data_IF_379066709287
#
_entry.id   IF_379066709287
#
_cell.length_a   1.000
_cell.length_b   1.000
_cell.length_c   1.000
_cell.angle_alpha   90.00
_cell.angle_beta   90.00
_cell.angle_gamma   90.00
#
_symmetry.space_group_name_H-M   'P 1'
#
loop_
_entity.id
_entity.type
_entity.pdbx_description
1 polymer ?
#
# COMPACT_ATOMS: atom_id res chain seq x y z
N UNK A 1 -4.64 9.98 -19.26
CA UNK A 1 -3.36 10.38 -18.19
C UNK A 1 -2.25 9.60 -18.53
N UNK A 2 -1.25 9.65 -19.20
CA UNK A 2 0.27 9.80 -19.32
C UNK A 2 0.17 8.76 -18.28
N UNK A 3 1.45 7.56 -18.66
CA UNK A 3 1.99 6.73 -17.67
C UNK A 3 0.54 5.54 -16.92
N UNK A 4 -0.74 5.66 -17.30
CA UNK A 4 -2.16 4.67 -17.15
C UNK A 4 -2.61 3.98 -18.26
N UNK A 5 -2.50 3.00 -18.50
CA UNK A 5 -3.23 2.04 -19.18
C UNK A 5 -4.47 0.84 -18.63
N UNK A 6 -5.43 1.05 -18.89
CA UNK A 6 -6.93 0.36 -18.40
C UNK A 6 -6.81 -1.03 -19.39
N UNK A 7 -6.83 -2.40 -18.68
CA UNK A 7 -7.01 -3.56 -19.11
C UNK A 7 -8.59 -3.56 -18.88
N UNK A 8 -9.34 -4.04 -20.21
CA UNK A 8 -11.39 -3.53 -20.78
C UNK A 8 -11.53 -5.18 -20.75
N UNK A 9 -12.71 -5.50 -20.27
CA UNK A 9 -13.01 -7.03 -20.61
C UNK A 9 -14.09 -6.72 -21.43
N UNK A 10 -14.63 -7.84 -22.06
CA UNK A 10 -15.46 -7.78 -23.23
C UNK A 10 -17.27 -7.23 -23.23
N UNK A 11 -17.43 -6.59 -21.72
CA UNK A 11 -18.49 -5.72 -21.52
C UNK A 11 -18.27 -4.44 -21.50
N UNK A 12 -16.67 -4.24 -21.78
CA UNK A 12 -16.46 -2.48 -21.40
C UNK A 12 -15.88 -2.19 -20.64
N UNK A 13 -16.44 -3.24 -19.24
CA UNK A 13 -15.70 -2.58 -17.63
C UNK A 13 -13.78 -2.51 -17.61
N UNK A 14 -13.21 -1.68 -17.16
CA UNK A 14 -11.81 -1.41 -16.50
C UNK A 14 -11.73 -2.52 -15.60
N UNK A 15 -10.80 -4.10 -15.56
CA UNK A 15 -10.85 -4.74 -14.39
C UNK A 15 -9.34 -4.83 -13.90
N UNK A 16 -8.19 -4.01 -15.08
CA UNK A 16 -6.81 -3.68 -14.15
C UNK A 16 -6.45 -2.95 -14.69
N UNK A 17 -5.29 -1.97 -14.06
CA UNK A 17 -4.71 -0.77 -14.55
C UNK A 17 -3.05 -1.20 -14.64
N UNK A 18 -2.66 -0.95 -15.92
CA UNK A 18 -0.75 -0.56 -15.61
C UNK A 18 -0.66 0.46 -15.24
N UNK A 19 0.41 0.84 -14.31
CA UNK A 19 0.92 1.93 -14.25
C UNK A 19 2.20 2.32 -13.99
N UNK A 20 2.76 3.47 -15.16
CA UNK A 20 4.03 4.10 -14.98
C UNK A 20 4.43 4.26 -13.74
N UNK A 21 5.80 3.81 -13.18
CA UNK A 21 6.07 3.98 -11.62
C UNK A 21 7.37 5.05 -11.67
N UNK A 22 7.90 5.50 -12.93
CA UNK A 22 8.21 6.52 -12.72
C UNK A 22 7.35 8.39 -12.88
N UNK A 23 6.41 7.81 -13.27
CA UNK A 23 5.59 9.19 -13.24
C UNK A 23 4.71 8.90 -12.23
N UNK A 24 4.08 7.83 -11.93
CA UNK A 24 3.05 7.59 -10.21
C UNK A 24 3.74 6.62 -9.68
N UNK A 25 4.82 6.31 -8.95
CA UNK A 25 5.58 5.50 -8.68
C UNK A 25 5.06 5.90 -6.94
N UNK A 26 5.83 7.36 -6.73
CA UNK A 26 5.75 7.61 -5.18
C UNK A 26 3.97 7.78 -4.85
N UNK A 27 3.10 8.36 -5.80
CA UNK A 27 1.90 8.43 -5.43
C UNK A 27 1.06 7.11 -5.22
N UNK A 28 1.52 5.75 -5.73
CA UNK A 28 1.12 4.60 -5.61
C UNK A 28 1.45 4.34 -4.45
N UNK A 29 2.33 4.35 -4.10
CA UNK A 29 3.34 4.22 -2.65
C UNK A 29 2.42 4.16 -1.29
N UNK A 30 1.79 5.57 -1.58
CA UNK A 30 1.11 6.42 -0.04
C UNK A 30 0.12 6.23 -0.60
N UNK A 31 -0.84 5.66 -1.85
CA UNK A 31 -2.17 4.66 -1.50
C UNK A 31 -1.99 3.36 -1.09
N UNK A 32 -1.12 2.69 -1.52
CA UNK A 32 -0.16 1.32 -1.05
C UNK A 32 -0.13 1.43 0.88
N UNK A 33 0.15 2.19 1.19
CA UNK A 33 0.88 2.14 2.66
C UNK A 33 -0.74 2.47 3.09
N UNK A 34 -1.52 3.76 3.01
CA UNK A 34 -2.87 3.62 3.45
C UNK A 34 -3.49 2.40 3.67
N UNK A 35 -3.27 1.52 2.64
CA UNK A 35 -4.74 0.15 2.63
C UNK A 35 -3.94 -0.43 3.65
N UNK A 36 -2.61 -0.71 3.20
CA UNK A 36 -1.71 -1.52 4.47
C UNK A 36 -2.41 -0.97 5.92
N UNK A 37 -2.08 0.33 6.50
CA UNK A 37 -2.19 0.71 7.34
C UNK A 37 -3.65 0.34 7.82
N UNK A 38 -4.62 0.84 7.16
CA UNK A 38 -6.25 0.55 7.78
C UNK A 38 -6.18 -1.31 7.43
N UNK A 39 -5.56 -1.98 6.89
CA UNK A 39 -5.80 -3.51 7.18
C UNK A 39 -5.51 -4.20 8.26
N UNK A 40 -4.56 -3.50 9.39
CA UNK A 40 -4.00 -3.41 10.39
C UNK A 40 -4.76 -3.11 11.44
N UNK A 41 -5.90 -2.17 11.12
CA UNK A 41 -6.28 -0.77 12.52
C UNK A 41 -6.85 -1.83 13.44
N UNK A 42 -7.36 -3.23 13.00
CA UNK A 42 -8.04 -4.03 14.25
C UNK A 42 -7.10 -4.83 14.75
N UNK A 43 -5.83 -4.76 14.51
CA UNK A 43 -4.89 -5.91 15.11
C UNK A 43 -4.59 -5.41 16.51
N UNK A 44 -3.94 -6.35 17.66
CA UNK A 44 -3.71 -5.89 18.31
C UNK A 44 -2.68 -5.04 19.04
N UNK A 45 -2.80 -3.84 19.72
CA UNK A 45 -1.48 -2.83 20.00
C UNK A 45 -0.74 -3.58 20.73
N UNK A 46 0.78 -2.95 20.65
CA UNK A 46 1.85 -3.53 21.79
C UNK A 46 2.20 -2.01 22.37
N UNK A 47 2.40 -1.90 23.55
CA UNK A 47 3.27 -0.60 23.63
C UNK A 47 4.81 -0.83 23.40
N UNK A 48 4.89 0.39 22.94
CA UNK A 48 6.18 1.27 22.55
C UNK A 48 7.15 0.33 23.10
N UNK A 49 7.95 0.05 24.37
CA UNK A 49 8.74 -0.91 25.18
C UNK A 49 8.78 -2.11 24.65
N UNK A 50 7.74 -2.99 24.41
CA UNK A 50 7.64 -4.50 24.03
C UNK A 50 8.08 -4.24 22.75
N UNK A 51 7.54 -3.49 21.60
CA UNK A 51 8.26 -3.14 20.70
C UNK A 51 9.49 -3.04 20.20
N UNK A 52 9.81 -2.09 21.11
CA UNK A 52 11.75 -2.30 21.54
C UNK A 52 12.66 -3.53 21.49
N UNK A 53 11.65 -4.17 22.67
CA UNK A 53 12.23 -5.79 22.90
C UNK A 53 12.29 -6.27 21.72
N UNK A 54 10.79 -6.64 21.21
CA UNK A 54 11.01 -7.51 20.27
C UNK A 54 12.11 -7.40 19.21
N UNK A 55 12.04 -5.96 18.80
CA UNK A 55 12.88 -5.79 17.84
C UNK A 55 14.81 -5.36 18.07
N UNK A 56 14.91 -5.98 19.34
CA UNK A 56 16.80 -6.10 19.98
C UNK A 56 16.85 -4.27 19.94
N UNK A 57 16.30 -3.51 20.08
CA UNK A 57 16.41 -2.21 20.38
C UNK A 57 16.53 -1.52 22.05
N UNK A 58 16.89 -2.61 22.64
CA UNK A 58 16.66 -2.04 24.00
C UNK A 58 18.35 -1.96 24.60
N UNK A 59 18.62 -0.77 25.12
CA UNK A 59 19.68 0.21 25.64
C UNK A 59 20.12 -0.76 26.99
#
# INVERSE_FOLDING_TARGET
MEGIQFLVNEEGEKTSVLIDLNEWGDLWEDFYDIMISRSRQDEAEVSWDELKTELGLNE
#
